data_IF_981307429460
#
_entry.id   IF_981307429460
#
_cell.length_a   1.000
_cell.length_b   1.000
_cell.length_c   1.000
_cell.angle_alpha   90.00
_cell.angle_beta   90.00
_cell.angle_gamma   90.00
#
_symmetry.space_group_name_H-M   'P 1'
#
loop_
_entity.id
_entity.type
_entity.pdbx_description
1 polymer ?
#
# COMPACT_ATOMS: atom_id res chain seq x y z
N UNK A 1 -11.97 -13.68 -6.15
CA UNK A 1 -11.16 -14.35 -4.92
C UNK A 1 -11.11 -13.47 -3.82
N UNK A 2 -10.76 -14.46 -2.66
CA UNK A 2 -10.61 -14.19 -1.13
C UNK A 2 -9.36 -13.16 -1.14
N UNK A 3 -9.27 -11.97 -0.70
CA UNK A 3 -8.06 -11.42 -0.52
C UNK A 3 -7.36 -12.23 1.06
N UNK A 4 -6.38 -12.85 1.39
CA UNK A 4 -5.43 -13.05 2.15
C UNK A 4 -5.21 -11.96 3.57
N UNK A 5 -6.01 -11.99 4.81
CA UNK A 5 -5.15 -10.60 5.24
C UNK A 5 -3.99 -10.80 5.85
N UNK A 6 -3.47 -9.85 5.57
CA UNK A 6 -1.88 -9.20 6.56
C UNK A 6 -2.29 -9.54 7.55
N UNK A 7 -0.90 -8.98 8.52
CA UNK A 7 -0.72 -8.24 9.67
C UNK A 7 -1.44 -7.14 10.03
N UNK A 8 -1.45 -6.17 8.82
CA UNK A 8 -2.27 -5.17 9.54
C UNK A 8 -3.59 -4.96 9.01
N UNK A 9 -4.53 -5.87 8.41
CA UNK A 9 -5.08 -5.96 8.68
C UNK A 9 -6.21 -6.68 10.21
N UNK A 10 -4.86 -7.53 10.87
CA UNK A 10 -5.39 -7.69 12.19
C UNK A 10 -5.34 -6.14 13.29
N UNK A 11 -4.00 -5.30 12.77
CA UNK A 11 -4.08 -4.34 13.78
C UNK A 11 -5.49 -3.52 13.45
N UNK A 12 -6.35 -3.24 12.39
CA UNK A 12 -6.75 -2.55 11.97
C UNK A 12 -8.41 -2.92 13.07
N UNK A 13 -8.27 -3.85 12.79
CA UNK A 13 -9.57 -4.39 13.29
C UNK A 13 -9.66 -4.36 14.95
N UNK A 14 -7.97 -5.01 15.68
CA UNK A 14 -8.21 -4.64 17.06
C UNK A 14 -7.91 -3.06 17.48
N UNK A 15 -7.08 -1.96 16.72
CA UNK A 15 -7.15 -0.76 16.61
C UNK A 15 -8.86 -0.09 16.99
N UNK A 16 -9.57 -0.80 15.97
CA UNK A 16 -11.14 -0.20 15.15
C UNK A 16 -11.54 -1.14 16.68
N UNK A 17 -11.84 -1.81 17.40
CA UNK A 17 -12.20 -3.18 18.43
C UNK A 17 -12.06 -1.95 19.44
N UNK A 18 -10.95 -1.47 20.33
CA UNK A 18 -9.92 -0.94 21.07
C UNK A 18 -11.22 0.25 21.40
N UNK A 19 -11.15 0.86 20.34
CA UNK A 19 -12.29 1.90 20.58
C UNK A 19 -13.42 2.19 20.62
N UNK A 20 -14.31 0.95 20.68
CA UNK A 20 -15.62 0.94 20.92
C UNK A 20 -16.57 1.47 20.12
N UNK A 21 -17.05 1.81 21.37
CA UNK A 21 -18.60 3.51 20.72
C UNK A 21 -17.91 4.76 20.98
N UNK A 22 -17.15 4.52 22.03
CA UNK A 22 -16.42 5.83 22.48
C UNK A 22 -15.38 6.63 21.41
N UNK A 23 -15.91 6.31 20.38
CA UNK A 23 -15.36 7.39 19.21
C UNK A 23 -14.64 9.27 19.59
N UNK A 24 -13.31 9.35 19.84
CA UNK A 24 -12.87 10.49 19.75
C UNK A 24 -12.65 11.14 18.37
N UNK A 25 -13.84 12.13 18.40
CA UNK A 25 -13.80 13.25 17.40
C UNK A 25 -13.80 14.60 17.71
N UNK A 26 -12.97 15.90 16.99
CA UNK A 26 -13.37 17.07 17.65
C UNK A 26 -14.81 17.68 17.81
N UNK A 27 -14.40 18.49 18.52
CA UNK A 27 -15.24 19.03 19.12
C UNK A 27 -16.57 19.94 18.07
N UNK A 28 -15.81 20.32 17.05
CA UNK A 28 -16.36 21.33 15.57
C UNK A 28 -16.92 20.35 14.65
N UNK A 29 -17.80 19.64 15.18
CA UNK A 29 -18.17 18.81 14.06
C UNK A 29 -19.33 19.42 13.00
N UNK A 30 -19.58 20.29 13.05
CA UNK A 30 -20.51 21.03 11.89
C UNK A 30 -20.57 21.88 11.05
N UNK A 31 -18.79 21.52 10.61
CA UNK A 31 -18.06 22.26 9.31
C UNK A 31 -18.40 21.19 8.31
N UNK A 32 -19.03 21.86 7.34
CA UNK A 32 -19.94 20.66 5.65
C UNK A 32 -18.22 20.91 5.23
N UNK A 33 -17.74 19.65 4.75
CA UNK A 33 -16.42 19.24 3.71
C UNK A 33 -17.25 19.01 2.48
N UNK A 34 -18.37 18.51 2.75
CA UNK A 34 -18.69 18.45 1.04
C UNK A 34 -20.95 19.09 1.00
N UNK A 35 -21.25 19.23 0.04
CA UNK A 35 -22.61 19.82 -0.12
C UNK A 35 -22.89 18.68 -1.51
N UNK A 36 -24.69 18.38 -1.40
CA UNK A 36 -25.39 17.55 -2.67
C UNK A 36 -26.52 18.48 -2.69
N UNK A 37 -27.47 18.37 -3.34
CA UNK A 37 -28.24 18.40 -3.83
C UNK A 37 -29.52 17.36 -3.80
N UNK A 38 -30.34 17.17 -2.68
CA UNK A 38 -31.06 15.91 -2.96
C UNK A 38 -32.06 16.22 -4.27
N UNK A 39 -32.87 15.08 -4.13
CA UNK A 39 -33.77 14.90 -5.02
C UNK A 39 -35.19 15.20 -5.36
N UNK A 40 -35.18 16.40 -4.16
CA UNK A 40 -35.97 17.68 -3.82
C UNK A 40 -35.45 19.29 -4.36
N UNK A 41 -34.31 19.25 -4.92
CA UNK A 41 -33.61 20.53 -5.07
C UNK A 41 -33.12 20.74 -3.86
N UNK A 42 -33.29 20.34 -2.37
CA UNK A 42 -32.44 21.27 -1.76
C UNK A 42 -30.65 20.34 -1.13
N UNK A 43 -30.26 21.71 -0.81
CA UNK A 43 -28.55 21.66 -0.06
C UNK A 43 -28.61 20.60 1.16
N UNK A 44 -27.83 19.30 1.07
CA UNK A 44 -27.25 18.43 2.09
C UNK A 44 -26.16 18.67 2.71
N UNK A 45 -25.61 19.77 3.73
CA UNK A 45 -24.24 19.39 3.74
C UNK A 45 -24.18 18.38 4.50
N UNK A 46 -22.68 17.69 4.17
CA UNK A 46 -22.19 16.61 4.86
C UNK A 46 -20.92 16.94 5.30
N UNK A 47 -20.73 16.26 6.49
CA UNK A 47 -19.50 16.56 7.43
C UNK A 47 -18.49 15.02 7.57
N UNK A 48 -17.73 15.33 6.99
CA UNK A 48 -17.07 13.86 7.16
C UNK A 48 -15.63 14.29 8.65
N UNK A 49 -15.34 13.38 9.23
CA UNK A 49 -14.87 13.88 10.54
C UNK A 49 -14.11 12.18 11.22
N UNK A 50 -13.01 12.11 10.83
CA UNK A 50 -12.46 11.37 11.34
C UNK A 50 -11.94 10.77 13.19
N UNK A 51 -12.19 9.94 13.82
CA UNK A 51 -11.98 9.03 14.88
C UNK A 51 -10.43 9.62 15.15
N UNK A 52 -10.12 10.23 16.15
CA UNK A 52 -8.25 10.25 16.30
C UNK A 52 -7.55 9.11 16.72
N UNK A 53 -8.38 8.11 17.07
CA UNK A 53 -7.90 7.22 17.86
C UNK A 53 -7.62 6.11 16.92
N UNK A 54 -8.89 5.34 15.98
CA UNK A 54 -8.98 4.52 14.92
C UNK A 54 -9.08 4.96 13.85
N UNK A 55 -9.84 5.87 13.21
CA UNK A 55 -9.63 6.60 11.79
C UNK A 55 -11.08 6.06 11.81
N UNK A 56 -12.21 5.35 12.59
CA UNK A 56 -13.48 5.77 11.97
C UNK A 56 -14.14 7.08 12.13
N UNK A 57 -15.16 7.16 10.77
CA UNK A 57 -15.58 8.32 10.27
C UNK A 57 -16.64 8.78 10.58
N UNK A 58 -16.98 9.50 11.40
CA UNK A 58 -18.60 9.98 11.24
C UNK A 58 -19.01 10.89 10.19
N UNK A 59 -20.01 10.90 9.56
CA UNK A 59 -20.58 11.07 8.70
C UNK A 59 -21.84 11.81 9.14
N UNK A 60 -21.87 13.33 9.01
CA UNK A 60 -23.25 13.92 9.83
C UNK A 60 -23.66 14.80 8.18
N UNK A 61 -25.04 14.28 7.98
CA UNK A 61 -26.12 14.77 7.32
C UNK A 61 -26.48 16.14 8.20
N UNK A 62 -26.89 17.26 7.25
CA UNK A 62 -27.78 18.47 7.59
C UNK A 62 -28.30 19.00 6.71
N UNK A 63 -29.92 19.59 6.63
CA UNK A 63 -30.35 20.52 5.68
C UNK A 63 -29.98 22.22 6.68
N UNK A 64 -29.65 23.08 6.13
CA UNK A 64 -30.21 24.66 6.20
C UNK A 64 -31.18 24.57 6.80
N UNK A 65 -31.59 25.34 7.81
CA UNK A 65 -33.22 25.50 8.33
C UNK A 65 -33.44 26.89 8.76
N UNK A 66 -34.35 28.08 8.14
CA UNK A 66 -35.16 29.14 9.07
C UNK A 66 -35.25 29.07 10.20
N UNK A 67 -35.63 27.94 10.79
CA UNK A 67 -35.90 27.95 12.19
C UNK A 67 -34.88 27.73 13.00
N UNK A 68 -34.85 27.88 14.71
CA UNK A 68 -33.72 28.13 15.56
C UNK A 68 -32.95 26.64 15.72
N UNK A 69 -33.54 25.38 14.80
CA UNK A 69 -32.99 24.53 15.12
C UNK A 69 -32.96 23.51 13.68
N UNK A 70 -31.40 22.35 14.04
CA UNK A 70 -31.55 22.14 12.93
C UNK A 70 -31.22 20.54 13.24
N UNK A 71 -32.12 19.31 12.21
CA UNK A 71 -32.01 18.33 12.41
C UNK A 71 -30.14 18.37 11.63
N UNK A 72 -30.05 16.72 12.26
CA UNK A 72 -28.41 16.10 12.08
C UNK A 72 -28.75 14.42 11.88
N UNK A 73 -28.33 13.93 11.38
CA UNK A 73 -28.34 12.42 11.29
C UNK A 73 -26.59 12.02 10.95
N UNK A 74 -26.69 11.49 12.16
CA UNK A 74 -24.97 10.83 11.97
C UNK A 74 -24.87 9.25 11.82
N UNK A 75 -23.91 8.95 10.91
CA UNK A 75 -24.02 7.50 10.92
C UNK A 75 -22.06 7.25 11.23
N UNK A 76 -21.86 5.90 11.61
CA UNK A 76 -20.35 5.85 11.51
C UNK A 76 -20.36 5.11 10.19
N UNK A 77 -19.15 5.19 9.41
CA UNK A 77 -18.08 4.37 8.40
C UNK A 77 -16.97 3.91 8.85
N UNK A 78 -16.87 2.55 8.48
CA UNK A 78 -15.48 1.54 9.07
C UNK A 78 -14.06 3.10 8.23
N UNK A 79 -13.11 2.92 9.30
CA UNK A 79 -11.65 3.79 8.45
C UNK A 79 -11.44 2.61 7.33
N UNK A 80 -10.74 3.64 6.26
CA UNK A 80 -10.03 3.15 4.99
C UNK A 80 -8.54 2.81 6.10
N UNK A 81 -7.84 1.58 5.83
CA UNK A 81 -7.00 0.85 6.55
C UNK A 81 -5.71 2.29 6.67
N UNK A 82 -5.54 2.50 5.93
CA UNK A 82 -4.50 3.71 5.46
C UNK A 82 -4.68 5.58 6.53
N UNK A 83 -6.19 5.59 7.30
CA UNK A 83 -6.90 6.42 8.18
C UNK A 83 -6.26 6.28 9.61
N UNK A 84 -5.97 5.01 9.92
CA UNK A 84 -6.17 4.39 11.24
C UNK A 84 -4.89 4.45 11.99
N UNK A 85 -4.68 5.91 12.70
CA UNK A 85 -3.88 6.04 13.31
C UNK A 85 -3.29 4.78 13.95
N UNK A 86 -1.60 4.65 13.82
CA UNK A 86 -0.78 3.69 14.70
C UNK A 86 -0.77 2.44 14.48
N UNK A 87 -1.12 2.29 13.16
CA UNK A 87 -1.49 0.91 12.52
C UNK A 87 -0.02 0.03 12.31
N UNK A 88 0.88 0.74 11.91
CA UNK A 88 2.06 0.32 11.46
C UNK A 88 2.95 -0.05 12.83
N UNK A 89 2.71 0.73 13.81
CA UNK A 89 3.52 0.38 14.76
C UNK A 89 2.93 -0.84 15.74
N UNK A 90 0.91 -1.21 15.44
CA UNK A 90 -0.07 -1.96 15.91
C UNK A 90 0.49 -3.29 15.20
N UNK A 91 1.13 -3.11 13.73
CA UNK A 91 0.75 -4.16 13.52
C UNK A 91 2.73 -5.00 13.45
N UNK A 92 3.75 -4.48 13.92
CA UNK A 92 4.90 -5.29 14.49
C UNK A 92 4.52 -5.94 15.82
N UNK A 93 3.21 -5.35 16.42
CA UNK A 93 3.33 -6.23 17.40
C UNK A 93 2.41 -6.90 17.73
N UNK A 94 1.52 -7.34 16.39
CA UNK A 94 0.53 -8.41 16.24
C UNK A 94 1.12 -9.69 16.30
N UNK A 95 0.71 -10.75 17.48
CA UNK A 95 1.67 -12.14 17.68
C UNK A 95 1.42 -12.71 16.83
N UNK A 96 1.32 -14.02 16.38
CA UNK A 96 1.01 -15.04 15.40
C UNK A 96 -0.12 -15.48 15.85
N UNK A 97 0.08 -16.25 17.62
CA UNK A 97 -1.99 -16.55 17.43
C UNK A 97 -2.78 -15.40 17.15
N UNK A 98 -2.50 -14.59 17.69
CA UNK A 98 -3.28 -13.38 17.05
C UNK A 98 -3.61 -13.23 15.42
N UNK A 99 -3.06 -13.62 14.77
CA UNK A 99 -2.85 -13.41 13.46
C UNK A 99 -3.68 -14.81 13.00
N UNK A 100 -3.43 -16.30 13.54
CA UNK A 100 -3.81 -17.19 13.26
C UNK A 100 -5.54 -17.60 13.66
N UNK A 101 -6.32 -16.49 14.74
CA UNK A 101 -7.15 -16.53 15.38
C UNK A 101 -7.94 -15.86 14.26
N UNK A 102 -7.41 -14.51 13.82
CA UNK A 102 -7.99 -13.37 12.73
C UNK A 102 -8.38 -14.55 11.37
N UNK A 103 -6.91 -14.65 10.98
CA UNK A 103 -7.12 -15.64 9.91
C UNK A 103 -8.22 -16.45 9.51
N UNK A 104 -8.81 -17.62 10.64
CA UNK A 104 -9.89 -18.53 10.79
C UNK A 104 -10.92 -17.96 10.86
N UNK A 105 -11.50 -16.82 11.87
CA UNK A 105 -12.89 -16.13 11.53
C UNK A 105 -12.86 -15.63 9.58
N UNK A 106 -11.87 -15.06 9.47
CA UNK A 106 -11.75 -14.45 8.09
C UNK A 106 -12.05 -15.66 6.73
N UNK A 107 -12.12 -17.40 7.32
CA UNK A 107 -12.08 -18.09 6.51
C UNK A 107 -11.02 -19.24 6.43
N UNK A 108 -9.87 -18.70 6.74
CA UNK A 108 -8.59 -19.12 6.22
C UNK A 108 -8.20 -20.42 8.09
N UNK A 109 -8.40 -21.24 8.35
CA UNK A 109 -8.51 -21.66 9.50
C UNK A 109 -7.39 -22.93 9.16
N UNK A 110 -6.44 -23.23 7.96
CA UNK A 110 -5.15 -23.71 7.96
C UNK A 110 -4.33 -22.44 7.64
N UNK A 111 -4.60 -21.06 8.09
CA UNK A 111 -3.50 -20.25 8.38
C UNK A 111 -3.36 -19.13 6.81
N UNK A 112 -2.43 -18.81 6.53
CA UNK A 112 -1.52 -18.53 5.27
C UNK A 112 -1.55 -19.45 4.26
N UNK A 113 -2.21 -19.13 3.14
CA UNK A 113 -1.76 -20.49 2.19
C UNK A 113 0.06 -20.55 1.84
N UNK A 114 0.73 -21.49 1.53
CA UNK A 114 1.71 -22.10 1.31
C UNK A 114 2.57 -21.47 0.42
N UNK A 115 2.08 -20.70 -0.50
CA UNK A 115 2.86 -20.00 -1.46
C UNK A 115 3.14 -18.57 -1.09
N UNK A 116 2.42 -18.20 -0.29
CA UNK A 116 2.75 -16.75 0.13
C UNK A 116 3.94 -16.58 0.83
N UNK A 117 4.32 -15.89 1.10
CA UNK A 117 5.65 -15.75 1.81
C UNK A 117 5.28 -15.22 3.34
N UNK A 118 5.78 -15.23 4.13
CA UNK A 118 5.34 -15.44 5.38
C UNK A 118 6.33 -14.09 6.05
N UNK A 119 5.52 -13.57 6.66
CA UNK A 119 5.54 -12.40 6.93
C UNK A 119 7.06 -12.54 8.23
N UNK A 120 7.76 -11.57 8.08
CA UNK A 120 9.19 -11.80 8.68
C UNK A 120 9.75 -10.18 9.11
N UNK A 121 8.49 -9.40 8.94
CA UNK A 121 9.03 -8.00 9.35
C UNK A 121 10.10 -7.36 10.51
N UNK A 122 9.73 -8.44 11.50
CA UNK A 122 10.19 -8.36 12.79
C UNK A 122 11.65 -8.96 12.79
N UNK A 123 11.61 -9.94 12.08
CA UNK A 123 13.23 -10.83 12.00
C UNK A 123 13.94 -10.65 10.99
N UNK A 124 13.51 -9.98 9.87
CA UNK A 124 14.08 -9.89 8.52
C UNK A 124 15.37 -8.75 9.16
N UNK A 125 17.07 -8.73 8.16
CA UNK A 125 17.63 -7.80 7.69
C UNK A 125 17.82 -7.82 6.46
N UNK A 126 17.91 -6.32 6.60
CA UNK A 126 18.17 -5.78 4.77
C UNK A 126 19.32 -6.89 3.94
N UNK A 127 18.86 -7.02 2.74
CA UNK A 127 19.59 -8.18 2.39
C UNK A 127 19.71 -7.25 1.09
N UNK A 128 20.96 -7.14 0.41
CA UNK A 128 21.82 -6.36 -0.71
C UNK A 128 21.75 -7.51 -1.68
N UNK A 129 21.22 -7.13 -2.84
CA UNK A 129 22.02 -8.38 -4.41
C UNK A 129 22.03 -7.68 -5.50
N UNK A 130 23.37 -7.87 -6.01
CA UNK A 130 23.89 -7.12 -7.22
C UNK A 130 23.94 -8.31 -8.41
N UNK A 131 23.20 -7.52 -9.43
CA UNK A 131 22.89 -8.29 -10.55
C UNK A 131 23.34 -7.49 -11.78
N UNK A 132 23.70 -8.14 -12.92
CA UNK A 132 23.85 -7.46 -14.10
C UNK A 132 22.62 -7.91 -15.14
N UNK A 133 21.77 -6.77 -15.72
CA UNK A 133 20.59 -7.16 -16.31
C UNK A 133 21.08 -7.03 -17.64
N UNK A 134 20.49 -8.01 -18.89
CA UNK A 134 20.39 -7.55 -20.46
C UNK A 134 19.14 -6.81 -20.72
N UNK A 135 18.93 -5.29 -20.85
CA UNK A 135 18.12 -4.68 -21.07
C UNK A 135 18.13 -4.82 -22.75
N UNK A 136 16.57 -5.14 -23.19
CA UNK A 136 15.89 -5.02 -24.12
C UNK A 136 15.01 -4.34 -24.49
N UNK A 137 14.58 -3.23 -25.10
CA UNK A 137 13.27 -2.22 -25.64
C UNK A 137 13.27 -1.81 -24.50
N UNK A 138 14.36 -1.24 -23.69
CA UNK A 138 14.60 0.12 -23.01
C UNK A 138 13.42 -0.23 -21.60
N UNK A 139 13.89 -1.49 -21.35
CA UNK A 139 12.70 -2.07 -19.87
C UNK A 139 13.17 -3.61 -19.14
N UNK A 140 12.28 -3.31 -18.40
CA UNK A 140 12.57 -4.78 -17.09
C UNK A 140 11.84 -4.52 -15.79
N UNK A 141 11.45 -5.97 -15.49
CA UNK A 141 10.26 -5.90 -14.52
C UNK A 141 10.37 -6.60 -13.30
N UNK A 142 9.84 -6.13 -12.22
CA UNK A 142 9.77 -6.62 -10.86
C UNK A 142 7.66 -7.01 -11.39
N UNK A 143 7.76 -8.69 -11.09
CA UNK A 143 6.62 -9.21 -10.97
C UNK A 143 6.77 -9.95 -9.58
N UNK A 144 5.17 -10.05 -8.84
CA UNK A 144 4.68 -11.77 -8.69
C UNK A 144 5.34 -12.40 -9.05
N UNK A 145 5.97 -13.64 -8.49
CA UNK A 145 6.74 -14.75 -9.10
C UNK A 145 5.48 -15.51 -10.24
N UNK A 146 5.98 -16.05 -10.70
CA UNK A 146 5.97 -16.18 -11.91
C UNK A 146 4.04 -15.22 -13.30
N UNK A 147 4.24 -14.27 -12.47
CA UNK A 147 3.54 -13.76 -13.06
C UNK A 147 3.74 -12.90 -14.71
N UNK A 148 2.69 -12.74 -15.14
CA UNK A 148 2.86 -12.78 -16.81
C UNK A 148 3.56 -11.07 -17.38
N UNK A 149 4.08 -11.12 -17.83
CA UNK A 149 4.53 -9.39 -18.47
C UNK A 149 3.22 -8.91 -18.92
N UNK A 150 2.39 -9.23 -19.25
CA UNK A 150 1.18 -8.32 -19.76
C UNK A 150 0.66 -7.72 -18.65
N UNK A 151 0.54 -8.55 -17.16
CA UNK A 151 0.01 -7.57 -16.16
C UNK A 151 0.21 -6.01 -16.40
N UNK A 152 1.40 -5.44 -16.73
CA UNK A 152 1.61 -4.26 -16.80
C UNK A 152 1.87 -3.67 -18.29
N UNK A 153 1.66 -4.78 -19.25
CA UNK A 153 1.57 -4.91 -20.23
C UNK A 153 0.33 -4.51 -21.58
N UNK A 154 -0.04 -3.55 -22.16
CA UNK A 154 0.43 -2.01 -22.21
C UNK A 154 0.67 -1.34 -21.01
N UNK A 155 1.57 -0.24 -20.89
CA UNK A 155 1.95 0.60 -19.77
C UNK A 155 0.67 1.98 -20.22
N UNK A 156 -0.21 1.92 -19.25
CA UNK A 156 -1.06 2.87 -18.98
C UNK A 156 -1.11 4.36 -19.89
N UNK A 157 -1.58 5.00 -20.65
CA UNK A 157 -1.45 6.29 -20.95
C UNK A 157 -1.47 7.41 -19.98
N UNK A 158 -2.03 6.95 -18.71
CA UNK A 158 -2.18 7.88 -18.02
C UNK A 158 -1.05 7.74 -16.60
N UNK A 159 -0.02 6.79 -16.49
CA UNK A 159 1.14 6.91 -16.18
C UNK A 159 1.77 8.25 -16.30
N UNK A 160 1.50 9.48 -15.71
CA UNK A 160 1.55 10.43 -15.55
C UNK A 160 3.38 10.67 -14.78
N UNK A 161 4.08 9.66 -13.75
CA UNK A 161 5.41 9.25 -13.79
C UNK A 161 5.98 8.98 -14.47
N UNK A 162 5.74 8.32 -15.70
CA UNK A 162 6.59 7.53 -17.12
C UNK A 162 7.55 7.97 -17.70
N UNK A 163 8.77 8.53 -16.57
CA UNK A 163 10.58 8.89 -17.20
C UNK A 163 11.45 7.27 -16.69
N UNK A 164 10.94 7.03 -15.23
CA UNK A 164 12.01 5.91 -14.59
C UNK A 164 10.96 4.61 -14.29
N UNK A 165 10.01 4.63 -13.57
CA UNK A 165 9.14 4.10 -13.10
C UNK A 165 7.75 4.26 -12.88
N UNK A 166 7.16 2.54 -13.21
CA UNK A 166 5.83 2.61 -13.41
C UNK A 166 5.18 1.41 -12.35
N UNK A 167 4.10 1.35 -11.69
CA UNK A 167 3.59 0.11 -10.98
C UNK A 167 1.68 -0.04 -11.28
N UNK A 168 1.81 -1.45 -11.29
CA UNK A 168 0.36 -2.02 -10.70
C UNK A 168 0.38 -3.05 -9.94
N UNK A 169 -0.63 -3.27 -9.13
CA UNK A 169 -1.24 -4.52 -8.32
C UNK A 169 -0.18 -5.59 -8.86
N UNK A 170 0.77 -6.46 -8.48
CA UNK A 170 1.29 -7.37 -9.21
C UNK A 170 2.58 -6.87 -9.71
N UNK A 171 2.78 -6.05 -10.33
CA UNK A 171 3.87 -5.53 -11.30
C UNK A 171 4.52 -4.53 -11.03
N UNK A 172 5.73 -3.94 -11.64
CA UNK A 172 6.35 -2.71 -11.88
C UNK A 172 7.37 -3.02 -13.05
N UNK A 173 7.46 -1.82 -14.08
CA UNK A 173 8.24 -1.79 -15.27
C UNK A 173 9.17 -0.18 -15.09
N UNK A 174 10.17 -1.00 -15.17
CA UNK A 174 11.51 0.19 -15.25
C UNK A 174 11.85 0.12 -16.60
N UNK A 175 12.44 1.84 -16.97
CA UNK A 175 12.74 2.24 -17.94
C UNK A 175 14.76 2.42 -17.74
N UNK A 176 15.08 1.93 -18.66
CA UNK A 176 16.59 1.51 -18.48
C UNK A 176 17.24 2.19 -20.23
N UNK A 177 18.39 2.38 -20.57
CA UNK A 177 18.96 1.85 -21.82
C UNK A 177 19.17 0.32 -22.03
N UNK A 178 19.32 0.47 -23.37
CA UNK A 178 19.34 -1.37 -23.49
C UNK A 178 20.75 -1.33 -23.43
N UNK A 179 21.02 -2.74 -23.29
CA UNK A 179 22.51 -2.85 -23.50
C UNK A 179 22.51 -4.07 -21.64
N UNK A 180 23.63 -4.01 -21.21
CA UNK A 180 23.95 -4.59 -20.10
C UNK A 180 23.65 -3.49 -18.34
N UNK A 181 23.17 -3.84 -17.58
CA UNK A 181 22.77 -2.70 -16.51
C UNK A 181 23.10 -3.83 -15.34
N UNK A 182 24.45 -2.92 -14.44
CA UNK A 182 24.68 -2.84 -13.53
C UNK A 182 23.45 -2.82 -12.78
N UNK A 183 22.77 -3.81 -11.52
CA UNK A 183 21.46 -3.45 -10.75
C UNK A 183 21.67 -3.75 -9.21
N UNK A 184 21.72 -3.18 -8.46
CA UNK A 184 21.44 -3.51 -6.84
C UNK A 184 20.51 -3.37 -6.61
N UNK A 185 19.65 -4.45 -6.18
CA UNK A 185 18.45 -4.57 -5.09
C UNK A 185 18.90 -4.67 -3.42
N UNK A 186 17.98 -3.57 -2.89
CA UNK A 186 18.51 -3.50 -1.66
C UNK A 186 16.44 -3.96 -0.84
N UNK A 187 16.55 -5.04 -0.36
CA UNK A 187 15.44 -5.03 0.13
C UNK A 187 15.19 -4.96 1.94
N UNK A 188 14.38 -4.57 2.18
CA UNK A 188 14.71 -3.52 3.13
C UNK A 188 12.94 -3.69 4.34
N UNK A 189 12.98 -3.99 5.80
CA UNK A 189 11.73 -4.37 6.49
C UNK A 189 11.59 -2.75 6.71
N UNK A 190 12.48 -1.76 6.78
CA UNK A 190 11.73 -0.11 6.61
C UNK A 190 12.78 0.76 5.73
N UNK A 191 12.35 1.94 5.61
CA UNK A 191 12.50 2.72 4.48
C UNK A 191 14.39 2.90 5.20
N UNK A 192 14.95 2.61 3.63
CA UNK A 192 16.36 2.94 3.67
C UNK A 192 16.64 4.30 3.62
N UNK A 193 16.22 5.48 3.57
CA UNK A 193 16.10 6.98 3.39
C UNK A 193 16.90 6.31 1.84
N UNK A 194 16.38 7.76 0.86
CA UNK A 194 17.33 7.78 -0.68
C UNK A 194 18.82 7.73 -0.49
N UNK A 195 19.73 7.19 -1.09
CA UNK A 195 20.64 7.44 -1.47
C UNK A 195 21.00 8.45 -2.62
N UNK A 196 21.35 9.91 -1.80
CA UNK A 196 21.43 11.11 -2.67
C UNK A 196 23.39 11.58 -3.73
N UNK A 197 23.64 10.21 -3.26
CA UNK A 197 24.64 9.67 -4.19
C UNK A 197 24.36 9.76 -5.97
N UNK A 198 23.32 9.18 -6.37
CA UNK A 198 22.51 9.02 -7.55
C UNK A 198 22.05 10.53 -8.00
N UNK A 199 21.84 10.21 -9.25
CA UNK A 199 21.73 11.66 -10.30
C UNK A 199 19.46 11.73 -10.24
N UNK A 200 19.15 10.49 -10.36
CA UNK A 200 17.84 10.67 -9.89
C UNK A 200 16.75 9.83 -9.57
N UNK A 201 16.10 10.01 -8.47
CA UNK A 201 15.14 8.94 -7.42
C UNK A 201 13.59 9.19 -8.03
N UNK A 202 12.97 7.89 -8.30
CA UNK A 202 12.18 7.80 -8.52
C UNK A 202 11.29 6.80 -7.52
N UNK A 203 10.00 7.27 -7.02
CA UNK A 203 9.52 6.18 -6.10
C UNK A 203 7.80 6.09 -6.45
N UNK A 204 7.60 4.84 -6.28
CA UNK A 204 6.15 3.92 -6.60
C UNK A 204 5.82 3.50 -5.54
N UNK A 205 4.22 3.21 -5.01
CA UNK A 205 3.60 1.98 -4.32
C UNK A 205 3.19 0.89 -5.38
N UNK A 206 3.78 -0.61 -4.78
CA UNK A 206 3.29 -1.40 -5.60
C UNK A 206 2.89 -2.79 -4.65
N UNK A 207 1.52 -3.30 -4.78
CA UNK A 207 0.81 -4.37 -4.27
C UNK A 207 1.34 -5.42 -4.38
N UNK A 208 2.01 -6.15 -3.77
CA UNK A 208 2.40 -8.00 -4.33
C UNK A 208 2.17 -9.07 -3.67
N UNK A 209 0.99 -9.84 -4.34
CA UNK A 209 -0.20 -10.46 -3.94
C UNK A 209 0.13 -11.83 -3.04
N UNK A 210 1.93 -12.48 -3.34
CA UNK A 210 2.39 -13.36 -2.06
C UNK A 210 3.40 -12.86 -1.35
N UNK A 211 3.49 -11.56 -1.82
CA UNK A 211 5.53 -11.50 -1.22
C UNK A 211 6.61 -12.04 -1.68
N UNK A 212 6.30 -12.87 -2.69
CA UNK A 212 7.35 -13.76 -3.51
C UNK A 212 7.56 -13.20 -5.00
N UNK A 213 8.24 -11.82 -5.24
CA UNK A 213 8.74 -11.82 -6.48
C UNK A 213 10.13 -12.05 -6.80
N UNK A 214 9.89 -11.88 -8.71
CA UNK A 214 11.10 -11.92 -9.54
C UNK A 214 11.55 -10.50 -10.19
N UNK A 215 12.88 -10.14 -10.31
CA UNK A 215 13.09 -9.40 -11.35
C UNK A 215 13.27 -9.97 -12.99
N UNK A 216 12.80 -9.53 -13.97
CA UNK A 216 12.70 -10.56 -15.17
C UNK A 216 12.88 -9.36 -16.35
N UNK A 217 14.21 -9.74 -17.56
CA UNK A 217 14.01 -9.06 -18.66
C UNK A 217 13.17 -9.51 -19.42
N UNK A 218 12.90 -8.70 -20.89
CA UNK A 218 12.00 -8.61 -21.89
C UNK A 218 12.44 -9.93 -22.45
N UNK A 219 12.07 -11.30 -22.34
CA UNK A 219 12.10 -12.28 -23.39
C UNK A 219 13.60 -12.26 -22.83
N UNK A 220 14.11 -12.27 -21.78
CA UNK A 220 15.40 -13.17 -21.18
C UNK A 220 15.03 -13.66 -20.15
N UNK A 221 15.78 -13.44 -18.86
CA UNK A 221 16.22 -14.42 -17.17
C UNK A 221 15.16 -13.86 -16.66
N UNK A 222 14.09 -15.07 -15.99
CA UNK A 222 13.66 -14.92 -14.31
C UNK A 222 15.12 -15.20 -12.93
N UNK A 223 14.78 -13.75 -12.73
CA UNK A 223 15.57 -13.73 -11.20
C UNK A 223 14.69 -13.83 -10.11
N UNK A 224 15.03 -14.43 -9.27
CA UNK A 224 13.92 -14.84 -8.38
C UNK A 224 14.82 -13.80 -7.27
N UNK A 225 14.12 -13.01 -6.40
CA UNK A 225 14.39 -12.47 -5.06
C UNK A 225 13.80 -13.16 -3.61
N UNK A 226 14.64 -13.04 -2.95
CA UNK A 226 14.20 -13.64 -1.47
C UNK A 226 12.53 -13.07 -0.98
N UNK A 227 11.83 -13.77 -0.19
CA UNK A 227 10.69 -13.31 -0.01
C UNK A 227 10.70 -12.10 0.75
N UNK A 228 9.99 -11.01 0.23
CA UNK A 228 9.51 -10.11 0.88
C UNK A 228 9.39 -9.72 2.71
N UNK A 229 9.76 -8.64 2.87
CA UNK A 229 9.96 -8.93 4.65
C UNK A 229 8.16 -8.94 5.29
N UNK A 230 7.39 -8.02 4.82
CA UNK A 230 6.12 -8.57 5.12
C UNK A 230 4.93 -9.22 4.64
N UNK A 231 5.80 -9.73 4.11
CA UNK A 231 5.22 -11.28 3.46
C UNK A 231 4.58 -10.33 1.70
N UNK A 232 2.79 -11.21 1.70
CA UNK A 232 2.31 -10.16 0.79
C UNK A 232 1.67 -8.67 1.37
N UNK A 233 1.56 -7.89 0.81
CA UNK A 233 1.33 -6.36 0.45
C UNK A 233 1.15 -5.66 -0.21
N UNK A 234 1.32 -4.45 0.59
CA UNK A 234 2.07 -3.31 -0.26
C UNK A 234 3.09 -2.76 0.13
N UNK A 235 4.06 -2.29 -0.54
CA UNK A 235 5.70 -2.44 -0.83
C UNK A 235 5.60 -0.89 -1.39
N UNK A 236 7.12 -0.25 -0.98
CA UNK A 236 7.46 0.95 -1.38
C UNK A 236 9.10 0.75 -2.62
N UNK A 237 8.81 1.52 -4.29
CA UNK A 237 9.34 0.64 -4.80
C UNK A 237 10.10 2.33 -4.97
N UNK A 238 11.44 2.04 -4.82
CA UNK A 238 12.23 3.74 -5.40
C UNK A 238 13.50 3.17 -5.80
N UNK A 239 13.68 3.09 -7.30
CA UNK A 239 14.60 3.21 -7.88
C UNK A 239 15.67 4.82 -8.24
N UNK A 240 16.95 4.23 -8.35
CA UNK A 240 17.87 5.50 -7.99
C UNK A 240 18.67 5.10 -9.42
N UNK A 241 19.30 5.88 -10.29
CA UNK A 241 19.77 5.61 -11.50
C UNK A 241 20.98 6.77 -11.78
N UNK A 242 21.96 6.13 -11.87
CA UNK A 242 23.65 7.20 -12.51
C UNK A 242 24.24 6.41 -13.49
N UNK A 243 24.90 6.93 -13.80
CA UNK A 243 25.59 6.22 -15.51
C UNK A 243 26.43 5.26 -15.13
N UNK A 244 26.91 5.11 -13.88
CA UNK A 244 27.44 3.57 -13.51
C UNK A 244 26.13 2.73 -12.68
N UNK A 245 24.85 2.69 -12.89
CA UNK A 245 24.19 1.72 -13.08
C UNK A 245 23.03 2.02 -11.86
N UNK A 246 22.18 1.47 -11.36
CA UNK A 246 21.09 1.21 -10.88
C UNK A 246 20.68 0.56 -9.52
N UNK A 247 20.04 1.01 -8.41
CA UNK A 247 19.75 1.11 -7.53
C UNK A 247 18.50 0.98 -7.20
N UNK A 248 17.79 -0.15 -6.84
CA UNK A 248 16.66 -0.51 -6.55
C UNK A 248 16.07 -0.40 -4.66
N UNK A 249 15.11 0.16 -4.38
CA UNK A 249 14.93 -0.10 -2.98
C UNK A 249 13.81 -0.93 -2.61
N UNK A 250 13.58 -1.57 -2.27
CA UNK A 250 12.09 -2.37 -1.76
C UNK A 250 11.81 -2.43 -0.19
N UNK A 251 11.18 -1.70 0.05
CA UNK A 251 10.58 -1.73 1.52
C UNK A 251 9.67 -1.28 1.65
N UNK A 252 8.98 -2.15 3.28
CA UNK A 252 7.70 -2.64 3.36
C UNK A 252 6.88 -1.10 3.66
N UNK A 253 5.84 -0.58 2.68
CA UNK A 253 4.96 0.62 3.21
C UNK A 253 3.97 0.28 3.74
N UNK A 254 3.70 0.98 5.01
CA UNK A 254 2.77 0.99 5.80
C UNK A 254 1.16 1.30 5.28
N UNK A 255 0.34 0.86 5.44
CA UNK A 255 -0.96 0.93 4.65
C UNK A 255 -1.27 3.09 5.36
N UNK A 256 -0.82 3.60 4.14
CA UNK A 256 -1.23 5.17 4.49
C UNK A 256 -2.77 5.61 3.34
N UNK A 257 -3.15 6.36 3.41
CA UNK A 257 -4.07 7.17 2.68
C UNK A 257 -3.33 7.43 1.33
N UNK A 258 -3.71 7.06 0.08
CA UNK A 258 -3.56 7.67 -1.01
C UNK A 258 -3.73 8.93 -0.68
N UNK A 259 -2.25 9.74 -1.04
CA UNK A 259 -2.38 11.44 -1.11
C UNK A 259 -3.34 11.59 -2.63
N UNK A 260 -4.43 12.21 -2.32
CA UNK A 260 -5.16 12.33 -3.10
C UNK A 260 -4.45 14.11 -4.16
N UNK A 261 -3.87 13.72 -5.19
CA UNK A 261 -3.28 15.01 -5.33
C UNK A 261 -4.38 15.58 -6.21
#
# INVERSE_FOLDING_TARGET
MWQVPSRDDVAADMIVRACGHDHDFPDDILNATETHVDSAGRTVNISRVACRACGTIMVSHWQESTGPYVAVASMHEPPEPGDIPGIAERAEQVTDAEFAEFLAQRGFPQGVPTDFAPDRRTTATTERLDFVLHIKAGQFFLLDRDGPVNAILPVPPHAESAELIESVPGAAVFWAPDGELPLTVVISPADPYPDRSYDRIAEVSCRFRTGHVELRELAGRKLHLPPLPAGHGDYRLRLHTKDSGFLLHIFNQPRSKPLVL
#
